data_IF_945569346061
#
_entry.id   IF_945569346061
#
_cell.length_a   1.000
_cell.length_b   1.000
_cell.length_c   1.000
_cell.angle_alpha   90.00
_cell.angle_beta   90.00
_cell.angle_gamma   90.00
#
_symmetry.space_group_name_H-M   'P 1'
#
loop_
_entity.id
_entity.type
_entity.pdbx_description
1 polymer ?
#
# COMPACT_ATOMS: atom_id res chain seq x y z
N UNK A 1 -2.81 1.20 2.53
CA UNK A 1 -4.58 1.32 2.51
C UNK A 1 -4.64 2.80 1.80
N UNK A 2 -5.86 2.78 0.80
CA UNK A 2 -6.20 3.93 -0.05
C UNK A 2 -7.74 3.76 0.84
N UNK A 3 -7.77 5.39 1.91
CA UNK A 3 -8.82 5.40 2.57
C UNK A 3 -9.72 6.19 2.43
N UNK A 4 -9.73 6.97 0.88
CA UNK A 4 -10.51 7.57 0.00
C UNK A 4 -11.65 6.75 -0.32
N UNK A 5 -11.84 5.46 0.00
CA UNK A 5 -12.84 4.79 -0.64
C UNK A 5 -14.24 4.97 1.08
N UNK A 6 -13.42 4.71 2.01
CA UNK A 6 -13.43 5.18 3.36
C UNK A 6 -14.49 5.83 4.05
N UNK A 7 -13.49 7.03 3.75
CA UNK A 7 -13.79 8.29 4.10
C UNK A 7 -15.18 8.93 3.36
N UNK A 8 -15.06 8.38 2.22
CA UNK A 8 -16.39 8.92 1.31
C UNK A 8 -17.52 8.02 1.90
N UNK A 9 -16.97 6.44 2.24
CA UNK A 9 -18.68 5.97 2.74
C UNK A 9 -19.03 6.20 4.12
N UNK A 10 -17.93 7.00 5.25
CA UNK A 10 -18.47 8.14 6.00
C UNK A 10 -19.07 9.02 5.80
N UNK A 11 -18.65 9.46 4.79
CA UNK A 11 -19.78 10.78 4.23
C UNK A 11 -20.88 10.90 4.28
N UNK A 12 -21.14 9.49 3.17
CA UNK A 12 -22.05 8.88 2.71
C UNK A 12 -23.33 8.52 4.14
N UNK A 13 -22.35 7.84 4.81
CA UNK A 13 -23.70 7.76 6.12
C UNK A 13 -23.96 8.43 6.76
N UNK A 14 -22.79 9.68 7.41
CA UNK A 14 -23.09 10.97 7.64
C UNK A 14 -24.33 11.95 7.39
N UNK A 15 -24.15 11.75 5.50
CA UNK A 15 -25.41 12.08 5.26
C UNK A 15 -26.79 12.32 5.34
N UNK A 16 -26.54 10.47 5.24
CA UNK A 16 -28.25 9.82 5.64
C UNK A 16 -28.31 9.69 6.83
N UNK A 17 -27.72 10.14 8.20
CA UNK A 17 -27.94 10.45 9.38
C UNK A 17 -28.88 11.16 9.35
N UNK A 18 -28.44 12.34 8.74
CA UNK A 18 -29.11 13.92 8.57
C UNK A 18 -30.25 13.62 7.69
N UNK A 19 -30.08 13.02 6.54
CA UNK A 19 -31.45 12.94 6.27
C UNK A 19 -32.60 12.31 6.73
N UNK A 20 -32.04 11.51 7.44
CA UNK A 20 -33.14 10.51 8.61
C UNK A 20 -33.80 11.45 10.06
N UNK A 21 -32.90 12.26 9.94
CA UNK A 21 -32.92 13.19 11.20
C UNK A 21 -34.09 14.12 10.81
N UNK A 22 -34.02 14.41 9.73
CA UNK A 22 -34.91 15.72 8.77
C UNK A 22 -36.20 15.09 8.41
N UNK A 23 -36.32 13.57 8.21
CA UNK A 23 -37.59 12.66 8.17
C UNK A 23 -38.04 12.73 9.29
N UNK A 24 -37.71 13.24 10.74
CA UNK A 24 -38.15 13.10 12.06
C UNK A 24 -38.14 11.76 12.86
N UNK A 25 -37.27 11.02 11.88
CA UNK A 25 -35.99 9.66 13.11
C UNK A 25 -35.96 10.27 14.83
N UNK A 26 -36.04 9.44 15.07
CA UNK A 26 -35.79 10.18 16.65
C UNK A 26 -34.54 10.11 16.87
N UNK A 27 -33.50 11.27 17.87
CA UNK A 27 -32.24 11.53 18.16
C UNK A 27 -31.97 10.00 18.75
N UNK A 28 -32.29 9.52 19.61
CA UNK A 28 -31.92 8.76 20.49
C UNK A 28 -31.54 7.26 19.27
N UNK A 29 -32.50 6.59 18.21
CA UNK A 29 -32.02 5.74 17.49
C UNK A 29 -30.62 6.10 16.18
N UNK A 30 -30.95 7.39 15.90
CA UNK A 30 -29.69 8.05 15.29
C UNK A 30 -28.24 8.07 15.73
N UNK A 31 -28.30 8.41 17.57
CA UNK A 31 -27.10 8.37 18.46
C UNK A 31 -26.02 7.30 18.32
N UNK A 32 -26.29 5.83 18.02
CA UNK A 32 -25.78 5.10 17.87
C UNK A 32 -24.39 4.90 16.55
N UNK A 33 -25.22 5.46 15.29
CA UNK A 33 -24.80 5.89 14.44
C UNK A 33 -24.08 6.63 13.81
N UNK A 34 -23.99 8.08 14.78
CA UNK A 34 -23.30 9.20 14.97
C UNK A 34 -21.85 9.07 15.60
N UNK A 35 -21.89 8.28 16.66
CA UNK A 35 -21.06 7.58 17.64
C UNK A 35 -20.26 6.68 17.12
N UNK A 36 -20.67 5.71 16.24
CA UNK A 36 -19.99 4.81 15.02
C UNK A 36 -19.11 5.52 13.72
N UNK A 37 -19.72 6.44 13.41
CA UNK A 37 -19.29 7.37 12.43
C UNK A 37 -18.10 8.04 12.65
N UNK A 38 -18.16 8.83 14.14
CA UNK A 38 -16.68 9.19 14.85
C UNK A 38 -15.57 8.27 15.05
N UNK A 39 -16.14 7.30 15.60
CA UNK A 39 -15.33 6.17 15.90
C UNK A 39 -14.41 5.53 14.74
N UNK A 40 -14.94 5.55 14.09
CA UNK A 40 -14.36 5.31 12.43
C UNK A 40 -13.84 6.15 11.95
N UNK A 41 -13.87 7.64 11.82
CA UNK A 41 -12.74 8.88 11.40
C UNK A 41 -11.83 8.82 12.33
N UNK A 42 -11.89 8.52 13.98
CA UNK A 42 -10.77 8.22 14.62
C UNK A 42 -9.77 7.43 14.36
N UNK A 43 -10.03 6.32 13.96
CA UNK A 43 -9.63 4.97 13.49
C UNK A 43 -9.07 5.47 11.91
N UNK A 44 -9.62 5.81 11.22
CA UNK A 44 -9.25 6.25 10.23
C UNK A 44 -7.50 7.20 10.27
N UNK A 45 -8.35 7.86 10.50
CA UNK A 45 -6.94 9.32 10.95
C UNK A 45 -5.79 8.86 12.23
N UNK A 46 -5.94 7.93 12.54
CA UNK A 46 -4.73 6.81 13.57
C UNK A 46 -3.86 6.22 12.31
N UNK A 47 -4.82 5.36 11.85
CA UNK A 47 -3.89 5.10 10.78
C UNK A 47 -3.17 5.62 9.77
N UNK A 48 -3.80 6.68 9.61
CA UNK A 48 -2.87 7.64 8.07
C UNK A 48 -2.14 8.36 9.12
N UNK A 49 -1.81 8.88 10.52
CA UNK A 49 -0.66 9.20 11.40
C UNK A 49 0.59 8.00 11.57
N UNK A 50 -0.11 6.56 11.52
CA UNK A 50 0.71 5.93 11.73
C UNK A 50 1.72 5.87 10.73
N UNK A 51 0.94 5.43 9.37
CA UNK A 51 1.23 5.02 8.20
C UNK A 51 2.39 6.41 7.74
N UNK A 52 1.79 7.34 8.00
CA UNK A 52 3.22 8.76 7.82
C UNK A 52 4.10 8.37 8.68
N UNK A 53 4.13 8.46 9.88
CA UNK A 53 5.00 8.14 10.71
C UNK A 53 6.15 6.89 10.09
N UNK A 54 5.44 5.56 9.52
CA UNK A 54 6.19 4.71 8.81
C UNK A 54 6.89 5.34 7.95
N UNK A 55 6.70 5.44 6.80
CA UNK A 55 6.69 6.28 5.59
C UNK A 55 8.39 6.99 6.03
N UNK A 56 7.93 8.01 6.76
CA UNK A 56 8.83 8.85 7.46
C UNK A 56 9.95 8.12 7.48
N UNK A 57 10.17 7.20 8.79
CA UNK A 57 11.42 6.51 9.01
C UNK A 57 11.62 5.75 8.01
N UNK A 58 11.34 4.48 6.79
CA UNK A 58 11.62 4.58 5.78
C UNK A 58 12.41 5.54 4.88
N UNK A 59 11.85 6.87 4.72
CA UNK A 59 12.77 7.72 3.66
C UNK A 59 14.00 8.19 4.76
N UNK A 60 14.07 7.95 6.10
CA UNK A 60 15.50 8.47 6.73
C UNK A 60 16.01 6.90 6.79
N UNK A 61 15.78 5.60 6.94
CA UNK A 61 16.75 4.26 6.49
C UNK A 61 16.96 4.72 5.68
N UNK A 62 16.68 5.08 4.18
CA UNK A 62 16.87 5.05 2.81
C UNK A 62 18.34 6.29 2.58
N UNK A 63 17.77 7.10 3.72
CA UNK A 63 18.89 8.55 3.60
C UNK A 63 20.54 8.01 4.35
N UNK A 64 20.09 6.99 5.14
CA UNK A 64 21.26 6.37 5.93
C UNK A 64 21.67 5.16 5.18
N UNK A 65 21.37 4.96 3.86
CA UNK A 65 21.41 3.88 2.89
C UNK A 65 21.58 2.60 3.32
N UNK A 66 20.41 1.84 4.03
CA UNK A 66 19.93 0.87 4.52
C UNK A 66 19.21 0.51 3.13
N UNK A 67 19.24 -0.16 2.33
CA UNK A 67 18.92 -0.73 1.10
C UNK A 67 17.72 -1.65 1.69
N UNK A 68 16.57 -1.27 1.19
CA UNK A 68 15.20 -1.48 1.43
C UNK A 68 14.99 -2.96 0.08
N UNK A 69 14.28 -4.44 0.49
CA UNK A 69 13.94 -5.01 -0.39
C UNK A 69 14.98 -6.06 -0.62
N UNK A 70 14.40 -7.07 -1.65
CA UNK A 70 15.48 -8.32 -2.33
C UNK A 70 16.77 -7.52 -2.01
N UNK A 71 17.63 -8.21 -1.45
CA UNK A 71 18.81 -7.89 -1.80
C UNK A 71 19.40 -7.90 -2.88
N UNK A 72 19.95 -7.75 -3.76
CA UNK A 72 20.68 -7.46 -5.50
C UNK A 72 21.21 -9.09 -5.10
N UNK A 73 20.75 -10.16 -6.12
CA UNK A 73 21.35 -11.15 -6.61
C UNK A 73 22.56 -11.08 -7.28
N UNK A 74 23.85 -11.14 -6.67
CA UNK A 74 25.03 -11.24 -7.14
C UNK A 74 25.09 -11.66 -8.63
N UNK A 75 25.32 -10.77 -9.76
CA UNK A 75 25.58 -11.20 -10.75
C UNK A 75 26.52 -12.62 -10.90
N UNK A 76 26.50 -13.38 -11.14
CA UNK A 76 27.79 -14.60 -11.48
C UNK A 76 28.09 -14.23 -12.67
N UNK A 77 29.78 -15.09 -12.19
CA UNK A 77 30.71 -14.84 -13.74
C UNK A 77 30.10 -15.42 -14.32
N UNK A 78 29.15 -16.95 -14.59
CA UNK A 78 28.44 -17.37 -15.46
C UNK A 78 27.20 -16.25 -15.92
N UNK A 79 26.00 -15.91 -15.23
CA UNK A 79 25.59 -15.27 -15.84
C UNK A 79 26.13 -13.80 -16.63
N UNK A 80 26.72 -13.33 -16.05
CA UNK A 80 27.69 -11.91 -17.78
C UNK A 80 28.13 -13.17 -18.81
N UNK A 81 28.88 -14.33 -18.45
CA UNK A 81 29.06 -14.66 -19.80
C UNK A 81 28.10 -15.06 -20.72
N UNK A 82 26.89 -15.62 -20.14
CA UNK A 82 25.26 -15.98 -21.02
C UNK A 82 25.02 -14.55 -21.60
N UNK A 83 24.97 -13.92 -20.75
CA UNK A 83 24.54 -12.79 -21.18
C UNK A 83 25.06 -11.73 -22.13
N UNK A 84 26.35 -11.95 -22.30
CA UNK A 84 27.47 -11.41 -23.63
C UNK A 84 26.90 -12.31 -24.64
N UNK A 85 27.02 -13.69 -24.25
CA UNK A 85 26.81 -14.53 -25.68
C UNK A 85 25.79 -14.51 -26.02
N UNK A 86 24.51 -14.22 -25.58
CA UNK A 86 23.13 -13.86 -25.86
C UNK A 86 22.91 -12.59 -26.64
N UNK A 87 23.92 -11.23 -26.22
CA UNK A 87 23.82 -10.24 -26.29
C UNK A 87 24.60 -9.90 -28.27
N UNK A 88 25.61 -11.46 -28.51
CA UNK A 88 25.64 -11.43 -29.57
C UNK A 88 24.98 -12.29 -30.44
N UNK A 89 24.09 -12.64 -30.19
CA UNK A 89 22.99 -14.06 -30.81
C UNK A 89 23.81 -14.96 -31.09
N UNK A 90 24.67 -15.64 -29.87
CA UNK A 90 25.06 -16.54 -29.86
C UNK A 90 24.42 -17.99 -29.34
N UNK A 91 23.81 -17.85 -28.16
CA UNK A 91 22.84 -18.34 -27.35
C UNK A 91 21.16 -17.36 -27.44
N UNK A 92 20.51 -18.66 -27.30
CA UNK A 92 18.81 -17.75 -27.21
C UNK A 92 18.70 -17.04 -25.60
N UNK A 93 17.69 -16.69 -25.29
CA UNK A 93 17.26 -16.59 -23.49
C UNK A 93 17.01 -17.72 -23.14
N UNK A 94 16.47 -18.32 -23.84
CA UNK A 94 15.98 -19.75 -23.50
C UNK A 94 17.60 -21.03 -22.98
N UNK A 95 17.99 -20.76 -23.85
CA UNK A 95 19.48 -21.61 -23.48
C UNK A 95 19.51 -21.12 -22.46
N UNK A 96 20.65 -19.78 -22.00
CA UNK A 96 20.92 -19.17 -20.90
C UNK A 96 20.06 -19.25 -19.35
N UNK A 97 18.82 -18.94 -19.66
CA UNK A 97 18.03 -19.70 -18.43
C UNK A 97 18.02 -20.57 -18.03
N UNK A 98 18.62 -22.00 -19.23
CA UNK A 98 18.43 -23.07 -18.69
C UNK A 98 19.15 -23.47 -17.87
N UNK A 99 20.62 -22.93 -18.20
CA UNK A 99 21.98 -23.11 -17.77
C UNK A 99 22.10 -22.29 -16.35
N UNK A 100 21.05 -21.44 -16.27
CA UNK A 100 21.37 -20.86 -15.06
C UNK A 100 19.94 -21.66 -14.06
N UNK A 101 19.15 -22.06 -14.24
CA UNK A 101 18.40 -22.43 -13.22
C UNK A 101 17.73 -21.75 -12.88
N UNK A 102 16.74 -20.20 -14.15
CA UNK A 102 15.84 -19.77 -13.63
C UNK A 102 14.87 -18.91 -14.50
#
# INVERSE_FOLDING_TARGET
>A
MKTEGLSKALEEARYTCIQLADMGVEKDMLEPFWQLIKECEAIIRHEADIKKKMMKGIKEAQKNGIRIGRPAIPCSDKFLKLAVLQSQHAITAVDAATQLNI
#
